data_IF_201805847444
#
_entry.id   IF_201805847444
#
_cell.length_a   1.000
_cell.length_b   1.000
_cell.length_c   1.000
_cell.angle_alpha   90.00
_cell.angle_beta   90.00
_cell.angle_gamma   90.00
#
_symmetry.space_group_name_H-M   'P 1'
#
loop_
_entity.id
_entity.type
_entity.pdbx_description
1 polymer ?
#
# COMPACT_ATOMS: atom_id res chain seq x y z
N UNK A 1 -59.42 29.97 32.70
CA UNK A 1 -59.38 28.83 31.57
C UNK A 1 -58.51 29.13 30.79
N UNK A 2 -58.51 30.21 29.90
CA UNK A 2 -57.02 30.46 28.98
C UNK A 2 -55.69 30.02 29.50
N UNK A 3 -55.50 30.39 30.43
CA UNK A 3 -54.08 30.11 31.08
C UNK A 3 -53.60 28.27 31.20
N UNK A 4 -54.66 27.86 31.45
CA UNK A 4 -54.35 26.50 31.72
C UNK A 4 -54.35 25.45 30.04
N UNK A 5 -54.60 26.29 29.07
CA UNK A 5 -54.28 25.51 27.84
C UNK A 5 -53.09 26.22 27.42
N UNK A 6 -52.41 27.18 27.74
CA UNK A 6 -51.18 27.64 26.91
C UNK A 6 -50.07 26.58 27.87
N UNK A 7 -50.42 26.34 29.14
CA UNK A 7 -49.46 25.18 29.69
C UNK A 7 -49.25 24.23 28.86
N UNK A 8 -50.17 23.33 28.99
CA UNK A 8 -50.65 22.44 28.33
C UNK A 8 -49.93 22.39 26.61
N UNK A 9 -50.08 23.17 26.29
CA UNK A 9 -49.13 23.40 24.32
C UNK A 9 -47.80 23.22 24.68
N UNK A 10 -47.60 24.52 25.74
CA UNK A 10 -46.07 23.93 25.90
C UNK A 10 -45.41 22.76 26.24
N UNK A 11 -46.05 21.93 26.95
CA UNK A 11 -45.36 20.78 27.67
C UNK A 11 -45.26 19.79 26.09
N UNK A 12 -46.42 19.98 24.94
CA UNK A 12 -46.34 19.03 24.05
C UNK A 12 -45.15 19.03 23.25
N UNK A 13 -44.77 19.77 23.39
CA UNK A 13 -43.26 20.32 22.58
C UNK A 13 -42.00 20.38 23.00
N UNK A 14 -42.17 19.22 23.80
CA UNK A 14 -40.49 18.89 24.72
C UNK A 14 -40.55 17.37 23.70
N UNK A 15 -40.33 17.69 22.71
CA UNK A 15 -39.43 17.18 21.79
C UNK A 15 -38.12 16.27 22.76
N UNK A 16 -37.99 14.46 23.33
CA UNK A 16 -37.05 14.54 23.88
C UNK A 16 -35.45 14.93 22.97
N UNK A 17 -34.93 15.81 23.53
CA UNK A 17 -33.33 16.01 22.50
C UNK A 17 -32.75 14.64 23.03
N UNK A 18 -33.31 14.21 21.95
CA UNK A 18 -31.75 12.29 22.14
C UNK A 18 -30.56 13.13 21.70
N UNK A 19 -29.96 13.49 23.13
CA UNK A 19 -28.84 13.74 22.94
C UNK A 19 -27.80 12.27 22.72
N UNK A 20 -27.32 11.98 21.37
CA UNK A 20 -26.25 11.65 20.88
C UNK A 20 -25.63 10.71 21.46
N UNK A 21 -25.26 9.46 22.65
CA UNK A 21 -24.53 9.39 23.66
C UNK A 21 -23.38 8.55 23.14
N UNK A 22 -22.49 9.10 23.56
CA UNK A 22 -20.94 8.00 23.32
C UNK A 22 -21.27 6.51 22.99
N UNK A 23 -21.10 5.93 22.13
CA UNK A 23 -21.07 4.62 22.40
C UNK A 23 -20.35 4.00 23.88
N UNK A 24 -21.32 3.02 24.08
CA UNK A 24 -21.01 2.28 25.27
C UNK A 24 -20.10 0.56 24.71
N UNK A 25 -18.83 1.10 24.97
CA UNK A 25 -17.80 -0.39 24.20
C UNK A 25 -17.76 -1.19 25.56
N UNK A 26 -18.24 -0.79 26.62
CA UNK A 26 -18.16 -2.04 27.47
C UNK A 26 -18.53 -3.28 26.81
N UNK A 27 -19.87 -3.90 27.03
CA UNK A 27 -20.54 -4.90 25.88
C UNK A 27 -20.20 -5.65 25.32
N UNK A 28 -18.94 -5.00 24.35
CA UNK A 28 -18.58 -5.43 23.08
C UNK A 28 -17.00 -5.95 23.53
N UNK A 29 -16.25 -5.40 24.53
CA UNK A 29 -15.40 -5.63 24.75
C UNK A 29 -15.09 -7.11 25.76
N UNK A 30 -16.17 -7.15 26.72
CA UNK A 30 -16.84 -7.78 27.65
C UNK A 30 -17.13 -9.12 26.72
N UNK A 31 -17.66 -9.05 25.52
CA UNK A 31 -18.16 -10.43 24.91
C UNK A 31 -17.22 -11.00 23.69
N UNK A 32 -16.13 -10.03 23.58
CA UNK A 32 -15.81 -10.39 21.84
C UNK A 32 -14.44 -10.49 22.60
N UNK A 33 -13.51 -9.85 23.53
CA UNK A 33 -12.08 -9.93 24.16
C UNK A 33 -12.16 -11.49 24.83
N UNK A 34 -12.80 -12.70 24.56
CA UNK A 34 -12.38 -13.71 25.00
C UNK A 34 -11.59 -14.70 23.75
N UNK A 35 -11.91 -14.31 22.37
CA UNK A 35 -11.61 -14.42 20.93
C UNK A 35 -9.86 -13.68 20.55
N UNK A 36 -9.52 -13.12 21.02
CA UNK A 36 -8.30 -12.05 21.46
C UNK A 36 -7.01 -13.01 22.09
N UNK A 37 -6.08 -13.13 20.84
CA UNK A 37 -5.30 -13.80 21.92
C UNK A 37 -4.12 -12.66 21.85
N UNK A 38 -2.94 -13.69 22.65
CA UNK A 38 -1.52 -12.95 22.40
C UNK A 38 -0.76 -14.24 21.50
N UNK A 39 0.39 -13.49 20.86
CA UNK A 39 1.18 -14.46 20.17
C UNK A 39 2.35 -14.36 20.29
N UNK A 40 3.13 -15.14 20.87
CA UNK A 40 4.52 -15.03 21.19
C UNK A 40 5.52 -15.72 20.53
N UNK A 41 6.63 -14.95 19.93
CA UNK A 41 7.65 -15.90 19.17
C UNK A 41 8.86 -16.07 19.34
N UNK A 42 9.54 -17.04 19.15
CA UNK A 42 10.57 -17.29 19.19
C UNK A 42 11.98 -17.16 18.07
N UNK A 43 12.68 -16.90 17.65
CA UNK A 43 13.54 -16.80 16.79
C UNK A 43 15.01 -17.41 17.06
N UNK A 44 15.18 -18.56 16.62
CA UNK A 44 16.84 -19.11 16.62
C UNK A 44 17.96 -18.22 15.85
N UNK A 45 18.87 -17.64 16.36
CA UNK A 45 20.18 -16.95 16.10
C UNK A 45 21.02 -18.48 15.13
N UNK A 46 21.03 -18.27 13.63
CA UNK A 46 21.78 -18.78 13.09
C UNK A 46 23.38 -18.36 13.59
N UNK A 47 24.54 -19.69 14.08
CA UNK A 47 25.12 -18.71 14.61
C UNK A 47 26.56 -18.96 13.69
N UNK A 48 27.02 -17.24 13.83
CA UNK A 48 28.44 -17.05 12.92
C UNK A 48 28.58 -16.43 12.04
N UNK A 49 29.19 -15.15 12.95
CA UNK A 49 30.02 -14.07 12.03
C UNK A 49 29.33 -12.66 12.09
N UNK A 50 30.05 -11.60 13.14
CA UNK A 50 29.62 -10.14 13.33
C UNK A 50 29.96 -9.76 11.76
N UNK A 51 28.83 -9.47 11.64
CA UNK A 51 28.54 -9.02 9.92
C UNK A 51 27.27 -8.26 9.73
N UNK A 52 27.40 -7.07 9.73
CA UNK A 52 25.75 -6.05 9.42
C UNK A 52 24.85 -7.00 9.39
N UNK A 53 23.28 -7.32 9.32
CA UNK A 53 22.07 -7.67 8.63
C UNK A 53 21.85 -6.22 7.92
N UNK A 54 21.63 -6.61 6.30
CA UNK A 54 21.01 -5.51 5.87
C UNK A 54 19.25 -5.50 5.49
N UNK A 55 18.96 -6.52 6.14
CA UNK A 55 17.74 -6.60 5.73
C UNK A 55 16.39 -6.39 6.69
N UNK A 56 16.70 -5.58 7.71
CA UNK A 56 15.81 -4.95 8.60
C UNK A 56 15.98 -3.73 8.79
N UNK A 57 17.13 -3.07 8.73
CA UNK A 57 17.88 -1.31 8.85
C UNK A 57 16.49 -0.68 8.06
N UNK A 58 15.46 -0.53 9.12
CA UNK A 58 14.68 0.77 8.64
C UNK A 58 13.13 0.10 8.77
N UNK A 59 12.82 -0.49 9.45
CA UNK A 59 11.44 -0.79 9.71
C UNK A 59 11.03 0.07 11.36
N UNK A 60 10.12 0.86 11.11
CA UNK A 60 9.23 2.01 12.41
C UNK A 60 8.99 0.85 13.55
N UNK A 61 8.80 0.08 13.59
CA UNK A 61 8.42 -0.94 14.50
C UNK A 61 9.96 -1.80 15.15
N UNK A 62 11.09 -1.67 14.62
CA UNK A 62 12.28 -2.38 15.07
C UNK A 62 13.03 -1.52 15.55
N UNK A 63 12.79 -0.08 15.65
CA UNK A 63 13.04 0.78 16.55
C UNK A 63 12.67 1.36 17.65
N UNK A 64 11.16 0.95 17.47
CA UNK A 64 10.21 1.01 18.62
C UNK A 64 10.29 -0.09 19.50
N UNK A 65 10.54 -1.50 19.13
CA UNK A 65 10.52 -2.27 19.67
C UNK A 65 12.14 -2.66 20.37
N UNK A 66 13.07 -2.10 19.77
CA UNK A 66 14.22 -1.70 21.18
C UNK A 66 14.37 -1.32 21.80
N UNK A 67 13.36 0.04 21.60
CA UNK A 67 13.74 1.04 22.47
C UNK A 67 12.72 0.82 23.91
N UNK A 68 11.61 -0.33 23.25
CA UNK A 68 10.29 -0.63 24.87
C UNK A 68 10.95 -1.69 25.31
N UNK A 69 11.33 -2.90 24.30
CA UNK A 69 12.04 -4.01 25.26
C UNK A 69 13.42 -4.45 25.44
N UNK A 70 14.26 -3.33 24.45
CA UNK A 70 15.38 -3.79 24.39
C UNK A 70 16.30 -3.38 25.55
N UNK A 71 17.70 -3.96 25.57
CA UNK A 71 18.44 -3.96 26.03
C UNK A 71 19.03 -3.29 27.49
N UNK A 72 18.76 -4.23 28.25
CA UNK A 72 19.47 -3.16 29.99
C UNK A 72 20.37 -2.89 29.78
N UNK A 73 20.60 -1.38 30.57
CA UNK A 73 21.46 -0.22 30.44
C UNK A 73 22.38 -0.72 31.49
N UNK A 74 23.80 -1.22 30.89
CA UNK A 74 25.02 -0.86 31.07
C UNK A 74 25.16 -2.60 32.29
N UNK A 75 25.75 -3.57 31.75
CA UNK A 75 25.96 -4.75 32.83
C UNK A 75 27.67 -5.48 31.79
N UNK A 76 29.29 -4.24 32.07
CA UNK A 76 29.87 -5.95 32.05
C UNK A 76 30.20 -6.58 32.42
N UNK A 77 30.37 -7.78 31.51
CA UNK A 77 31.08 -9.15 32.43
C UNK A 77 29.86 -10.30 32.70
N UNK A 78 29.51 -11.22 31.67
CA UNK A 78 29.24 -12.31 32.12
C UNK A 78 28.86 -13.22 30.65
N UNK A 79 29.42 -14.14 30.62
CA UNK A 79 28.71 -15.20 29.61
C UNK A 79 27.87 -16.15 30.56
N UNK A 80 26.55 -14.90 29.91
CA UNK A 80 25.22 -16.07 30.26
C UNK A 80 24.62 -15.62 28.64
N UNK A 81 23.78 -16.63 28.21
CA UNK A 81 22.46 -17.18 26.78
C UNK A 81 22.32 -15.77 27.08
N UNK A 82 22.52 -14.08 26.03
CA UNK A 82 21.48 -13.56 25.80
C UNK A 82 20.11 -13.84 25.66
N UNK A 83 18.80 -13.53 25.91
CA UNK A 83 17.52 -13.68 25.76
C UNK A 83 17.66 -14.11 24.74
N UNK A 84 16.68 -14.94 24.56
CA UNK A 84 15.59 -14.97 22.68
C UNK A 84 14.70 -13.97 22.57
N UNK A 85 15.11 -13.46 21.69
CA UNK A 85 14.47 -12.29 21.05
C UNK A 85 13.18 -12.83 20.67
N UNK A 86 11.97 -12.50 21.83
CA UNK A 86 10.42 -12.60 21.67
C UNK A 86 10.27 -11.71 20.76
N UNK A 87 9.60 -11.99 20.18
CA UNK A 87 8.23 -10.45 19.60
C UNK A 87 6.64 -10.88 20.07
N UNK A 88 6.55 -10.12 20.27
CA UNK A 88 4.99 -9.79 20.89
C UNK A 88 3.87 -9.03 20.08
N UNK A 89 2.25 -10.08 19.73
CA UNK A 89 1.86 -9.51 19.15
C UNK A 89 0.38 -10.13 19.32
N UNK A 90 -0.65 -9.95 18.33
CA UNK A 90 -2.08 -10.48 18.70
C UNK A 90 -2.48 -10.88 17.72
N UNK A 91 -3.68 -11.86 18.07
CA UNK A 91 -4.79 -12.44 16.75
C UNK A 91 -5.65 -12.76 16.92
N UNK A 92 -6.78 -13.02 16.90
CA UNK A 92 -7.55 -13.39 16.73
C UNK A 92 -8.25 -14.75 16.49
N UNK A 93 -9.04 -15.47 16.85
CA UNK A 93 -9.65 -17.08 16.76
C UNK A 93 -10.69 -16.73 15.69
N UNK A 94 -10.51 -17.33 14.88
CA UNK A 94 -11.47 -17.31 13.61
C UNK A 94 -12.13 -18.14 13.14
N UNK A 95 -11.99 -19.47 14.16
CA UNK A 95 -12.53 -20.61 14.04
C UNK A 95 -12.90 -21.60 15.16
N UNK A 96 -13.61 -22.20 15.31
CA UNK A 96 -14.04 -23.22 16.42
C UNK A 96 -12.75 -24.20 16.75
N UNK A 97 -12.59 -24.53 15.85
CA UNK A 97 -11.26 -25.61 15.52
C UNK A 97 -9.93 -25.12 15.81
N UNK A 98 -9.65 -23.92 16.29
CA UNK A 98 -8.17 -23.28 16.39
C UNK A 98 -7.58 -22.49 15.21
N UNK A 99 -8.11 -22.36 14.22
CA UNK A 99 -7.36 -21.28 13.40
C UNK A 99 -7.58 -20.08 13.73
N UNK A 100 -6.22 -19.01 13.95
CA UNK A 100 -6.25 -17.75 14.28
C UNK A 100 -5.47 -16.64 13.14
N UNK A 101 -5.95 -16.14 12.87
CA UNK A 101 -5.63 -14.52 11.91
C UNK A 101 -5.06 -13.95 12.74
N UNK A 102 -3.45 -13.32 12.19
CA UNK A 102 -2.75 -12.54 12.67
C UNK A 102 -2.08 -11.58 11.87
N UNK A 103 -1.17 -10.48 11.74
CA UNK A 103 -0.32 -10.21 11.10
C UNK A 103 0.97 -10.79 10.43
N UNK A 104 1.67 -10.88 9.41
CA UNK A 104 2.57 -11.68 9.20
C UNK A 104 3.81 -11.17 9.99
N UNK A 105 4.34 -9.92 10.06
CA UNK A 105 5.67 -9.48 10.52
C UNK A 105 5.81 -10.04 12.06
N UNK A 106 4.39 -10.64 13.23
CA UNK A 106 4.43 -11.34 13.90
C UNK A 106 4.85 -12.56 14.17
N UNK A 107 4.83 -12.73 13.12
CA UNK A 107 5.42 -14.40 13.01
C UNK A 107 6.60 -14.73 12.06
N UNK A 108 6.75 -13.81 11.28
CA UNK A 108 8.15 -13.15 10.50
C UNK A 108 9.57 -14.27 10.72
N UNK A 109 10.27 -15.00 10.31
CA UNK A 109 11.06 -15.56 10.91
C UNK A 109 11.23 -16.49 12.38
N UNK A 110 9.81 -16.26 12.51
CA UNK A 110 9.79 -17.15 13.59
C UNK A 110 10.28 -19.06 13.97
N UNK A 111 10.69 -19.55 14.36
CA UNK A 111 11.31 -20.79 14.73
C UNK A 111 10.03 -21.61 15.72
N UNK A 112 9.35 -21.30 16.36
CA UNK A 112 8.04 -21.37 16.98
C UNK A 112 7.42 -20.10 17.54
N UNK A 113 6.31 -20.85 17.40
CA UNK A 113 5.01 -19.55 17.59
C UNK A 113 4.29 -20.14 18.76
N UNK A 114 4.32 -19.41 19.89
CA UNK A 114 3.25 -19.93 20.88
C UNK A 114 2.01 -18.83 21.15
N UNK A 115 0.69 -19.67 21.17
CA UNK A 115 -1.02 -19.23 21.50
C UNK A 115 -0.76 -18.74 23.09
N UNK A 116 -1.39 -17.24 23.64
CA UNK A 116 -2.06 -17.50 25.19
C UNK A 116 -3.52 -16.99 24.65
N UNK A 117 -4.20 -17.89 25.39
CA UNK A 117 -5.63 -17.26 25.51
C UNK A 117 -6.03 -16.57 26.45
N UNK A 118 -7.17 -15.64 26.57
CA UNK A 118 -7.33 -15.16 27.70
C UNK A 118 -7.95 -16.09 29.00
N UNK A 119 -8.06 -17.15 28.76
CA UNK A 119 -8.47 -18.33 29.66
C UNK A 119 -7.17 -18.91 30.34
N UNK A 120 -5.89 -18.46 30.06
CA UNK A 120 -5.03 -18.71 30.22
C UNK A 120 -4.20 -20.22 30.14
N UNK A 121 -4.99 -20.73 28.78
CA UNK A 121 -4.59 -22.00 28.13
C UNK A 121 -3.43 -21.29 27.23
N UNK A 122 -2.30 -22.51 27.20
CA UNK A 122 -1.69 -21.77 26.02
C UNK A 122 -0.94 -22.98 25.29
N UNK A 123 -0.99 -23.06 23.81
CA UNK A 123 -0.69 -23.60 23.21
C UNK A 123 0.32 -23.37 21.89
N UNK A 124 1.22 -24.45 21.34
CA UNK A 124 2.02 -24.07 20.34
C UNK A 124 0.88 -24.46 18.86
N UNK A 125 1.53 -23.01 18.02
CA UNK A 125 0.67 -22.99 16.98
C UNK A 125 1.52 -23.18 15.84
N UNK A 126 0.64 -24.06 14.73
CA UNK A 126 1.32 -24.27 13.26
C UNK A 126 1.23 -23.18 12.35
N UNK A 127 2.40 -22.51 11.95
CA UNK A 127 1.85 -21.56 11.09
C UNK A 127 1.67 -22.64 9.35
N UNK A 128 -0.10 -22.19 9.35
CA UNK A 128 -0.50 -22.56 7.39
C UNK A 128 0.52 -22.21 6.54
N UNK A 129 -0.12 -20.94 6.86
CA UNK A 129 0.44 -19.69 5.63
C UNK A 129 0.72 -18.35 6.23
N UNK A 130 1.11 -17.66 5.46
CA UNK A 130 1.80 -16.23 5.24
C UNK A 130 1.44 -15.24 4.04
N UNK A 131 1.62 -13.92 4.38
CA UNK A 131 1.52 -13.32 2.76
C UNK A 131 2.13 -12.38 3.64
N UNK A 132 3.77 -11.86 3.19
CA UNK A 132 4.45 -10.72 3.10
C UNK A 132 3.67 -9.50 2.66
N UNK A 133 3.21 -9.49 1.83
CA UNK A 133 2.54 -8.50 1.05
C UNK A 133 1.13 -7.89 1.10
N UNK A 134 0.31 -8.53 2.29
CA UNK A 134 -1.02 -7.93 3.01
C UNK A 134 -0.47 -7.75 4.25
N UNK A 135 0.71 -8.68 4.59
CA UNK A 135 0.87 -8.49 6.02
C UNK A 135 0.03 -9.33 6.84
N UNK A 136 -0.48 -10.52 6.30
CA UNK A 136 -1.84 -11.42 6.76
C UNK A 136 -0.54 -12.99 7.05
N UNK A 137 -1.25 -13.82 7.95
CA UNK A 137 -0.67 -14.73 9.20
C UNK A 137 -2.18 -15.68 9.01
N UNK A 138 -2.32 -16.74 8.81
CA UNK A 138 -2.70 -17.93 9.57
C UNK A 138 -1.89 -18.71 9.81
N UNK A 139 -2.22 -19.06 11.20
CA UNK A 139 -1.97 -19.80 12.34
C UNK A 139 -3.06 -21.23 12.40
N UNK A 140 -2.26 -22.16 13.33
CA UNK A 140 -3.51 -23.10 13.87
C UNK A 140 -2.95 -23.76 15.29
N UNK A 141 -3.84 -23.87 16.09
CA UNK A 141 -3.81 -24.24 17.34
C UNK A 141 -4.65 -25.69 17.44
N UNK A 142 -4.20 -26.88 18.61
CA UNK A 142 -4.83 -28.26 18.64
C UNK A 142 -5.78 -27.89 19.68
N UNK A 143 -7.09 -27.28 19.18
CA UNK A 143 -8.16 -26.88 20.61
C UNK A 143 -9.44 -26.65 19.71
N UNK A 144 -10.75 -27.24 20.51
CA UNK A 144 -11.94 -27.23 19.90
C UNK A 144 -12.86 -26.31 21.08
N UNK A 145 -13.86 -25.75 20.39
CA UNK A 145 -15.11 -25.03 20.98
C UNK A 145 -14.15 -23.81 21.35
N UNK A 146 -13.78 -23.32 21.22
CA UNK A 146 -13.02 -21.88 21.08
C UNK A 146 -13.84 -20.80 20.68
N UNK A 147 -13.96 -19.53 21.77
CA UNK A 147 -14.82 -18.57 21.55
C UNK A 147 -13.84 -17.70 19.61
N UNK A 148 -15.07 -17.45 19.40
CA UNK A 148 -14.43 -16.78 17.47
C UNK A 148 -14.83 -15.55 17.40
N UNK A 149 -14.63 -14.33 16.59
CA UNK A 149 -14.90 -13.84 16.35
C UNK A 149 -15.89 -13.58 15.17
N UNK A 150 -16.67 -12.66 14.70
CA UNK A 150 -17.53 -13.04 13.31
C UNK A 150 -17.00 -11.52 12.43
N UNK A 151 -16.55 -11.97 10.73
CA UNK A 151 -16.63 -11.09 10.30
C UNK A 151 -17.63 -10.17 9.86
N UNK A 152 -16.98 -8.72 9.61
CA UNK A 152 -17.74 -7.92 8.79
C UNK A 152 -17.63 -7.88 7.34
N UNK A 153 -17.93 -6.32 7.29
CA UNK A 153 -17.42 -5.94 5.83
C UNK A 153 -16.57 -4.33 6.06
N UNK A 154 -15.55 -4.22 5.57
CA UNK A 154 -14.70 -2.91 5.73
C UNK A 154 -15.35 -2.35 4.15
N UNK A 155 -15.93 -2.93 3.55
CA UNK A 155 -16.64 -1.89 2.62
C UNK A 155 -17.90 -0.97 2.88
N UNK A 156 -18.48 -1.67 3.77
CA UNK A 156 -19.65 -1.22 4.40
C UNK A 156 -19.29 0.20 5.03
N UNK A 157 -18.12 0.23 5.54
CA UNK A 157 -17.36 0.67 6.91
C UNK A 157 -17.95 2.78 5.92
N UNK A 158 -17.57 3.37 6.73
CA UNK A 158 -18.02 4.85 6.61
C UNK A 158 -16.95 5.75 7.18
N UNK A 159 -16.32 6.36 6.73
CA UNK A 159 -15.01 7.67 7.46
C UNK A 159 -15.96 9.00 8.52
N UNK A 160 -15.94 8.41 9.80
CA UNK A 160 -16.40 9.20 10.69
C UNK A 160 -16.98 8.19 12.00
N UNK A 161 -17.34 6.78 11.34
CA UNK A 161 -17.94 5.27 12.11
C UNK A 161 -16.58 5.13 13.20
N UNK A 162 -17.30 4.82 14.02
CA UNK A 162 -16.33 4.31 15.15
C UNK A 162 -15.89 2.71 15.34
N UNK A 163 -14.60 2.54 15.30
CA UNK A 163 -14.25 1.48 15.56
C UNK A 163 -13.03 1.36 16.87
N UNK A 164 -13.25 -0.10 17.26
CA UNK A 164 -12.13 -0.57 18.19
C UNK A 164 -11.38 -1.96 17.96
N UNK A 165 -9.91 -1.58 18.53
CA UNK A 165 -8.87 -1.98 18.45
C UNK A 165 -8.88 -3.09 19.69
N UNK A 166 -8.52 -4.58 19.17
CA UNK A 166 -8.66 -5.11 20.82
C UNK A 166 -7.33 -5.92 20.65
N UNK A 167 -6.63 -5.93 21.49
CA UNK A 167 -4.82 -6.32 21.54
C UNK A 167 -4.09 -7.02 23.17
N UNK A 168 -3.89 -7.92 22.82
CA UNK A 168 -3.49 -8.50 24.06
C UNK A 168 -1.57 -8.48 24.48
N UNK A 169 -1.61 -7.67 24.79
CA UNK A 169 0.17 -7.25 24.19
C UNK A 169 1.05 -7.94 25.54
N UNK A 170 0.59 -8.33 26.48
CA UNK A 170 1.12 -8.75 27.82
C UNK A 170 0.54 -9.99 27.99
N UNK A 171 0.16 -10.92 27.22
CA UNK A 171 0.09 -12.77 27.44
C UNK A 171 -1.51 -12.09 27.69
N UNK A 172 -2.12 -12.27 29.23
CA UNK A 172 -3.55 -12.80 29.43
C UNK A 172 -4.63 -11.56 29.52
N UNK A 173 -3.80 -10.39 30.17
CA UNK A 173 -4.62 -8.77 30.24
C UNK A 173 -4.67 -8.43 28.75
N UNK A 174 -5.92 -8.15 28.11
CA UNK A 174 -6.55 -6.79 27.09
C UNK A 174 -6.44 -5.45 27.14
N UNK A 175 -5.66 -5.32 26.01
CA UNK A 175 -5.98 -3.73 25.85
C UNK A 175 -6.89 -3.20 25.02
N UNK A 176 -7.52 -2.25 25.03
CA UNK A 176 -8.71 -1.92 23.93
C UNK A 176 -8.62 -0.74 24.04
N UNK A 177 -8.59 -0.19 22.32
CA UNK A 177 -8.41 1.45 22.43
C UNK A 177 -9.54 1.50 21.17
N UNK A 178 -10.04 2.92 21.26
CA UNK A 178 -11.08 3.14 20.52
C UNK A 178 -10.86 4.58 19.60
N UNK A 179 -11.45 4.54 18.65
CA UNK A 179 -11.01 6.20 17.85
C UNK A 179 -12.25 5.78 16.44
N UNK A 180 -12.12 6.48 15.43
CA UNK A 180 -12.80 6.48 14.69
C UNK A 180 -12.22 6.15 12.70
N UNK A 181 -12.63 5.55 11.87
CA UNK A 181 -12.44 5.93 10.53
C UNK A 181 -12.03 7.30 10.01
N UNK A 182 -10.76 7.58 9.79
CA UNK A 182 -10.24 8.88 9.65
C UNK A 182 -10.01 8.73 7.57
N UNK A 183 -9.91 7.31 6.89
CA UNK A 183 -9.91 7.21 5.56
C UNK A 183 -10.23 5.74 5.30
N UNK A 184 -10.18 5.90 3.89
CA UNK A 184 -10.08 4.13 3.29
C UNK A 184 -9.44 4.22 2.22
N UNK A 185 -8.91 3.28 1.51
CA UNK A 185 -8.04 2.99 0.59
C UNK A 185 -6.90 3.44 0.84
N UNK A 186 -6.03 3.76 1.51
CA UNK A 186 -5.12 4.13 1.57
C UNK A 186 -3.56 3.51 1.21
N UNK A 187 -2.99 3.79 0.67
CA UNK A 187 -1.60 3.23 -0.05
C UNK A 187 -0.68 3.59 0.71
N UNK A 188 -0.04 2.96 1.51
CA UNK A 188 1.75 2.83 2.11
C UNK A 188 3.00 2.65 0.60
N UNK A 189 3.70 3.78 0.96
CA UNK A 189 4.77 3.87 -0.12
C UNK A 189 5.66 2.19 -0.34
N UNK A 190 5.76 1.54 1.07
CA UNK A 190 6.06 0.22 0.68
C UNK A 190 4.91 -0.92 0.36
N UNK A 191 4.17 -0.69 0.44
CA UNK A 191 3.08 -1.39 0.78
C UNK A 191 1.50 -1.24 -0.49
N UNK A 192 1.79 -1.60 -1.90
CA UNK A 192 1.52 -1.21 -2.99
C UNK A 192 -0.34 -1.70 -3.60
N UNK A 193 -0.58 -3.15 -2.43
CA UNK A 193 -1.54 -3.95 -2.87
C UNK A 193 -2.51 -3.87 -2.04
N UNK A 194 -1.88 -3.38 -0.39
CA UNK A 194 -3.35 -3.20 0.63
C UNK A 194 -4.07 -1.74 0.64
N UNK A 195 -5.24 -1.75 0.30
CA UNK A 195 -6.11 -0.68 0.67
C UNK A 195 -6.29 -0.63 1.84
N UNK A 196 -5.30 0.47 3.39
CA UNK A 196 -5.55 0.43 4.21
C UNK A 196 -6.61 0.98 4.47
N UNK A 197 -7.31 0.75 5.65
CA UNK A 197 -8.29 1.57 6.07
C UNK A 197 -7.37 2.14 7.47
N UNK A 198 -7.50 3.72 7.12
CA UNK A 198 -7.00 4.39 7.97
C UNK A 198 -7.88 5.07 9.44
N UNK A 199 -7.41 5.03 10.62
CA UNK A 199 -8.15 4.71 11.44
C UNK A 199 -7.34 6.10 12.81
N UNK A 200 -7.63 6.90 14.00
CA UNK A 200 -6.78 7.01 14.58
C UNK A 200 -6.58 6.96 15.88
N UNK A 201 -7.17 5.24 15.85
CA UNK A 201 -7.10 4.46 16.64
C UNK A 201 -5.85 4.10 17.32
N UNK A 202 -5.46 4.24 18.74
CA UNK A 202 -4.48 3.95 19.37
C UNK A 202 -3.50 3.21 19.53
N UNK A 203 -2.54 2.54 18.25
CA UNK A 203 -2.05 0.74 17.90
C UNK A 203 -0.56 1.68 18.70
N UNK A 204 -0.27 0.54 19.72
CA UNK A 204 0.72 0.04 20.37
C UNK A 204 1.22 -1.31 20.13
N UNK A 205 2.51 -1.42 20.36
CA UNK A 205 3.19 -2.81 20.55
C UNK A 205 2.60 -3.14 21.03
N UNK A 206 2.32 -4.95 20.30
CA UNK A 206 1.30 -5.84 21.06
C UNK A 206 -0.43 -5.46 20.70
N UNK A 207 -0.16 -4.76 19.85
CA UNK A 207 -1.83 -4.58 19.07
C UNK A 207 -1.56 -4.96 17.97
N UNK A 208 -0.39 -5.45 17.42
CA UNK A 208 -0.68 -5.64 15.61
C UNK A 208 -1.43 -7.15 15.45
N UNK A 209 -1.55 -7.36 14.86
CA UNK A 209 -2.22 -8.65 14.58
C UNK A 209 -3.75 -8.61 14.89
N UNK A 210 -4.22 -8.04 15.55
CA UNK A 210 -5.19 -8.11 16.44
C UNK A 210 -6.41 -7.34 15.39
N UNK A 211 -7.78 -8.02 16.22
CA UNK A 211 -9.01 -7.55 15.40
C UNK A 211 -9.09 -6.24 15.22
N UNK A 212 -9.77 -5.15 14.34
CA UNK A 212 -10.51 -4.03 14.44
C UNK A 212 -11.84 -4.18 14.47
N UNK A 213 -12.40 -3.72 15.16
CA UNK A 213 -13.85 -3.61 15.42
C UNK A 213 -15.35 -2.71 14.87
N UNK A 214 -16.15 -3.03 14.45
CA UNK A 214 -17.05 -2.13 14.43
C UNK A 214 -18.06 -2.02 15.23
N UNK A 215 -19.25 -1.09 15.66
CA UNK A 215 -19.97 -1.23 16.91
C UNK A 215 -20.94 -2.25 16.83
N UNK A 216 -21.39 -3.06 15.85
CA UNK A 216 -22.11 -4.48 15.86
C UNK A 216 -20.75 -5.65 16.37
N UNK A 217 -19.14 -5.50 16.94
CA UNK A 217 -18.79 -6.11 17.38
C UNK A 217 -18.13 -7.04 15.92
N UNK A 218 -18.32 -6.71 14.80
CA UNK A 218 -17.66 -7.85 13.64
C UNK A 218 -16.55 -6.94 13.36
N UNK A 219 -15.72 -7.97 13.00
CA UNK A 219 -14.11 -7.88 12.20
C UNK A 219 -13.85 -6.94 11.27
N UNK A 220 -13.91 -5.95 10.85
CA UNK A 220 -13.73 -5.29 9.71
C UNK A 220 -12.14 -5.03 9.08
N UNK A 221 -11.26 -5.24 9.72
CA UNK A 221 -9.72 -5.34 9.69
C UNK A 221 -9.21 -5.79 10.67
N UNK A 222 -7.23 -6.08 10.27
CA UNK A 222 -6.40 -6.31 11.26
C UNK A 222 -5.26 -5.18 11.39
N UNK A 223 -5.00 -4.90 12.62
CA UNK A 223 -4.20 -3.93 12.52
C UNK A 223 -2.93 -3.78 12.52
N UNK A 224 -2.08 -3.34 11.24
CA UNK A 224 -1.19 -3.64 10.92
C UNK A 224 0.13 -2.30 11.50
N UNK A 225 -0.13 -1.35 11.04
CA UNK A 225 0.98 -0.37 11.23
C UNK A 225 0.85 1.01 11.63
N UNK A 226 1.60 1.32 12.53
CA UNK A 226 1.61 3.32 12.42
C UNK A 226 2.29 3.98 11.42
N UNK A 227 1.68 5.34 11.07
CA UNK A 227 2.82 6.37 10.59
C UNK A 227 3.49 6.50 11.84
N UNK A 228 4.65 6.69 11.69
CA UNK A 228 5.72 7.44 12.93
C UNK A 228 6.98 7.84 13.02
N UNK A 229 7.60 8.79 12.85
CA UNK A 229 8.74 9.22 13.01
C UNK A 229 9.32 9.18 14.03
N UNK A 230 9.02 9.01 14.92
CA UNK A 230 9.44 8.70 16.40
C UNK A 230 9.34 7.37 17.05
N UNK A 231 8.47 6.73 16.19
CA UNK A 231 8.37 5.48 16.87
C UNK A 231 7.06 5.15 17.93
N UNK A 232 6.37 6.75 18.10
CA UNK A 232 5.28 6.08 18.97
C UNK A 232 3.76 6.30 18.09
N UNK A 233 2.73 6.40 18.93
CA UNK A 233 1.40 7.10 18.02
C UNK A 233 1.60 8.23 17.63
N UNK A 234 1.36 8.39 16.18
CA UNK A 234 0.72 10.36 16.17
C UNK A 234 -0.34 10.56 15.31
N UNK A 235 -1.37 10.01 16.11
CA UNK A 235 -2.67 9.77 15.31
C UNK A 235 -2.74 9.15 13.98
N UNK A 236 -2.42 8.57 13.68
CA UNK A 236 -2.49 8.01 12.33
C UNK A 236 -2.27 5.92 12.52
N UNK A 237 -3.08 5.29 12.15
CA UNK A 237 -2.93 3.54 12.56
C UNK A 237 -3.77 3.27 11.27
N UNK A 238 -3.55 2.16 10.69
CA UNK A 238 -3.63 1.61 9.31
C UNK A 238 -4.17 0.16 10.00
N UNK A 239 -4.87 -0.29 9.33
CA UNK A 239 -5.53 -1.72 9.76
C UNK A 239 -5.82 -2.14 8.13
N UNK A 240 -5.69 -3.82 7.34
CA UNK A 240 -5.89 -4.69 6.57
C UNK A 240 -6.91 -4.85 6.64
N UNK A 241 -7.72 -4.21 5.16
CA UNK A 241 -9.42 -4.51 5.30
C UNK A 241 -9.80 -6.46 5.17
N UNK A 242 -10.53 -6.22 5.87
CA UNK A 242 -11.26 -7.49 6.44
C UNK A 242 -11.80 -8.69 4.82
N UNK A 243 -12.02 -7.58 3.87
CA UNK A 243 -12.24 -8.60 2.77
C UNK A 243 -11.05 -9.36 2.02
N UNK A 244 -9.85 -8.20 2.23
CA UNK A 244 -8.56 -8.83 2.20
C UNK A 244 -8.41 -9.78 2.54
N UNK A 245 -8.11 -9.90 3.81
CA UNK A 245 -7.84 -10.82 4.85
C UNK A 245 -8.68 -12.11 4.26
N UNK A 246 -9.79 -12.25 4.37
CA UNK A 246 -10.39 -13.62 3.70
C UNK A 246 -10.41 -13.78 2.75
N UNK A 247 -9.88 -13.18 1.55
CA UNK A 247 -9.48 -13.77 0.50
C UNK A 247 -7.35 -14.45 0.49
N UNK A 248 -7.35 -13.86 1.54
CA UNK A 248 -6.15 -14.32 1.58
C UNK A 248 -6.09 -15.56 2.51
N UNK A 249 -6.78 -15.79 3.62
CA UNK A 249 -6.83 -16.68 4.54
C UNK A 249 -7.75 -17.82 4.19
N UNK A 250 -8.72 -17.93 2.87
CA UNK A 250 -8.96 -18.79 2.47
C UNK A 250 -7.93 -19.36 1.50
N UNK A 251 -6.94 -18.87 0.34
CA UNK A 251 -5.66 -19.20 -0.28
C UNK A 251 -4.82 -19.83 0.45
N UNK A 252 -4.58 -19.32 1.82
CA UNK A 252 -3.61 -19.88 2.56
C UNK A 252 -4.31 -21.37 3.54
N UNK A 253 -5.11 -21.32 3.72
CA UNK A 253 -5.76 -22.61 3.85
C UNK A 253 -6.02 -23.48 2.93
N UNK A 254 -6.28 -23.55 1.96
CA UNK A 254 -6.01 -23.81 0.87
C UNK A 254 -5.05 -24.47 0.01
N UNK A 255 -4.20 -23.73 -0.14
CA UNK A 255 -3.02 -24.10 -0.68
C UNK A 255 -1.65 -23.33 -0.20
N UNK A 256 -1.39 -22.87 1.02
CA UNK A 256 -0.24 -22.49 1.69
C UNK A 256 0.26 -21.48 1.41
N UNK A 257 -0.20 -20.80 0.20
CA UNK A 257 0.35 -19.55 -0.03
C UNK A 257 -1.05 -18.68 -1.43
N UNK A 258 -0.78 -17.50 -1.11
CA UNK A 258 -1.44 -16.37 -2.11
C UNK A 258 -0.86 -16.32 -3.41
N UNK A 259 -1.57 -16.26 -4.64
CA UNK A 259 -1.54 -16.51 -5.84
C UNK A 259 -2.18 -14.62 -5.79
N UNK A 260 -1.58 -13.91 -6.81
CA UNK A 260 -1.63 -12.68 -7.12
C UNK A 260 -2.04 -12.19 -8.90
N UNK A 261 -3.11 -12.25 -9.09
CA UNK A 261 -3.06 -11.34 -10.42
C UNK A 261 -2.23 -10.36 -10.72
N UNK A 262 -1.35 -10.46 -12.03
CA UNK A 262 -0.60 -9.43 -12.59
C UNK A 262 -1.01 -9.10 -14.24
N UNK A 263 -0.77 -8.01 -14.18
CA UNK A 263 -1.25 -7.02 -15.53
C UNK A 263 0.12 -6.52 -16.35
N UNK A 264 1.24 -6.54 -15.89
CA UNK A 264 2.48 -6.09 -16.14
C UNK A 264 2.67 -5.21 -16.88
N UNK A 265 2.41 -3.66 -15.82
CA UNK A 265 2.12 -3.04 -16.52
C UNK A 265 2.80 -1.26 -14.85
N UNK A 266 3.68 -0.84 -15.51
CA UNK A 266 4.30 0.34 -14.91
C UNK A 266 3.23 1.48 -15.00
N UNK A 267 2.83 2.07 -13.84
CA UNK A 267 1.53 2.54 -13.59
C UNK A 267 2.75 4.01 -12.90
N UNK A 268 1.49 5.55 -12.88
CA UNK A 268 2.00 6.69 -12.63
C UNK A 268 1.12 7.45 -12.37
N UNK A 269 0.61 7.87 -11.24
CA UNK A 269 -0.13 9.25 -10.69
C UNK A 269 -0.93 9.93 -11.77
N UNK A 270 -1.53 10.48 -12.15
CA UNK A 270 -2.41 11.28 -13.41
C UNK A 270 -2.41 12.57 -12.16
N UNK A 271 -1.28 13.25 -12.35
CA UNK A 271 -1.43 14.85 -11.90
C UNK A 271 -2.40 15.96 -12.64
N UNK A 272 -2.76 17.01 -11.87
CA UNK A 272 -3.59 18.05 -12.71
C UNK A 272 -2.81 18.20 -14.10
N UNK A 273 -1.40 18.77 -14.29
CA UNK A 273 -1.05 18.99 -15.51
C UNK A 273 -1.22 17.82 -16.06
N UNK A 274 -0.48 16.41 -16.14
CA UNK A 274 -0.83 15.40 -16.64
C UNK A 274 -2.39 14.97 -17.07
N UNK A 275 -3.27 15.27 -16.57
CA UNK A 275 -4.70 15.09 -17.10
C UNK A 275 -4.96 16.07 -17.83
N UNK A 276 -4.71 17.33 -17.59
CA UNK A 276 -4.92 18.20 -19.11
C UNK A 276 -4.10 18.27 -19.76
N UNK A 277 -2.65 17.64 -20.16
CA UNK A 277 -1.79 17.13 -21.52
C UNK A 277 -2.40 16.17 -22.14
N UNK A 278 -3.67 14.80 -21.45
CA UNK A 278 -3.84 14.10 -22.00
C UNK A 278 -5.41 14.46 -22.14
N UNK A 279 -5.72 15.53 -22.02
CA UNK A 279 -7.04 16.02 -22.68
C UNK A 279 -8.06 15.45 -22.04
N UNK A 280 -7.65 15.26 -20.20
CA UNK A 280 -8.63 14.65 -19.53
C UNK A 280 -9.50 16.25 -18.45
N UNK A 281 -10.46 16.08 -18.34
CA UNK A 281 -11.57 16.70 -16.94
C UNK A 281 -10.69 17.01 -15.93
N UNK A 282 -10.69 15.76 -15.35
CA UNK A 282 -10.31 15.78 -14.25
C UNK A 282 -8.85 14.17 -13.86
N UNK A 283 -7.46 14.43 -13.20
CA UNK A 283 -6.88 13.80 -12.65
C UNK A 283 -7.38 12.38 -11.99
N UNK A 284 -7.96 11.51 -13.13
CA UNK A 284 -8.27 9.96 -12.17
C UNK A 284 -7.28 9.10 -13.12
N UNK A 285 -7.65 7.86 -12.81
CA UNK A 285 -7.21 6.96 -13.21
C UNK A 285 -5.41 6.34 -12.86
N UNK A 286 -5.23 5.47 -13.71
CA UNK A 286 -3.57 4.95 -13.78
C UNK A 286 -2.65 5.41 -14.96
N UNK A 287 -2.21 6.04 -14.90
CA UNK A 287 -1.50 6.53 -16.31
C UNK A 287 0.36 5.24 -16.40
N UNK A 288 -0.27 4.18 -17.55
CA UNK A 288 0.70 3.28 -17.70
C UNK A 288 2.06 4.05 -18.47
N UNK A 289 2.99 4.20 -17.62
CA UNK A 289 4.19 4.83 -18.00
C UNK A 289 5.32 3.42 -18.91
N UNK A 290 4.55 2.09 -18.47
CA UNK A 290 5.57 1.35 -19.58
C UNK A 290 5.07 0.07 -19.31
N UNK A 291 4.64 -0.51 -20.29
CA UNK A 291 4.40 -1.98 -20.86
C UNK A 291 5.38 -2.93 -20.59
N UNK A 292 5.19 -4.29 -19.65
CA UNK A 292 6.25 -4.95 -19.53
C UNK A 292 6.52 -5.46 -20.60
N UNK A 293 7.63 -6.32 -21.45
CA UNK A 293 7.98 -7.18 -22.33
C UNK A 293 7.38 -8.84 -21.90
N UNK A 294 6.75 -9.31 -22.54
CA UNK A 294 6.31 -10.96 -22.53
C UNK A 294 4.84 -10.71 -21.46
N UNK A 295 4.25 -9.48 -21.23
CA UNK A 295 3.35 -9.73 -20.24
C UNK A 295 2.06 -9.49 -20.85
N UNK A 296 0.80 -9.95 -20.06
CA UNK A 296 -0.81 -10.02 -20.81
C UNK A 296 -0.58 -8.72 -20.80
N UNK A 297 -0.56 -7.41 -20.19
CA UNK A 297 -0.86 -6.36 -21.05
C UNK A 297 -0.28 -6.15 -22.34
N UNK A 298 0.84 -6.20 -22.62
CA UNK A 298 1.57 -6.34 -24.07
C UNK A 298 0.93 -7.24 -25.22
N UNK A 299 0.35 -8.45 -24.83
CA UNK A 299 -0.28 -9.22 -25.23
C UNK A 299 -1.67 -9.00 -25.76
N UNK A 300 -2.21 -8.15 -24.78
CA UNK A 300 -3.54 -7.63 -25.02
C UNK A 300 -3.39 -6.18 -25.80
N UNK A 301 -2.36 -5.55 -25.91
CA UNK A 301 -1.90 -4.18 -26.74
C UNK A 301 -2.40 -3.19 -25.88
N UNK A 302 -1.90 -3.05 -24.91
CA UNK A 302 -1.68 -2.02 -23.69
C UNK A 302 -0.67 -1.22 -24.39
N UNK A 303 -0.47 -0.05 -24.63
CA UNK A 303 0.37 1.04 -25.12
C UNK A 303 0.83 1.86 -23.71
N UNK A 304 2.05 2.41 -23.58
CA UNK A 304 2.89 3.68 -22.70
C UNK A 304 1.95 4.72 -23.46
N UNK A 305 1.43 5.24 -22.08
CA UNK A 305 0.21 6.63 -22.24
C UNK A 305 -0.81 6.34 -22.27
N UNK A 306 -1.41 5.08 -22.09
CA UNK A 306 -2.74 4.41 -21.53
C UNK A 306 -3.18 5.08 -19.99
N UNK A 307 -4.23 5.52 -20.43
CA UNK A 307 -4.72 5.55 -18.87
C UNK A 307 -6.09 4.72 -18.55
N UNK A 308 -5.32 3.76 -17.40
CA UNK A 308 -6.52 3.00 -16.75
C UNK A 308 -7.65 3.71 -16.32
N UNK A 309 -9.11 3.49 -16.82
CA UNK A 309 -10.05 4.18 -16.13
C UNK A 309 -11.17 3.17 -15.13
N UNK A 310 -10.96 1.90 -15.41
CA UNK A 310 -11.41 0.80 -14.67
C UNK A 310 -11.25 -0.76 -15.36
N UNK A 311 -11.01 -1.24 -14.54
CA UNK A 311 -10.80 -2.52 -14.43
C UNK A 311 -11.96 -3.54 -13.75
N UNK A 312 -12.73 -4.55 -14.58
CA UNK A 312 -14.11 -5.05 -14.50
C UNK A 312 -14.86 -4.55 -13.88
N UNK A 313 -15.08 -2.95 -14.58
CA UNK A 313 -16.38 -2.04 -14.05
C UNK A 313 -15.72 -1.94 -12.70
N UNK A 314 -14.65 -2.00 -11.71
CA UNK A 314 -14.33 -1.26 -10.48
C UNK A 314 -13.59 0.26 -11.29
N UNK A 315 -14.12 1.57 -10.78
CA UNK A 315 -13.49 2.84 -10.91
C UNK A 315 -12.12 2.61 -10.38
N UNK A 316 -11.08 3.22 -10.97
CA UNK A 316 -9.97 3.37 -10.48
C UNK A 316 -9.33 5.08 -10.81
N UNK A 317 -9.75 5.26 -9.21
CA UNK A 317 -9.91 6.70 -9.12
C UNK A 317 -7.76 7.25 -8.77
N UNK A 318 -6.82 7.11 -8.69
CA UNK A 318 -5.92 7.22 -8.74
C UNK A 318 -5.07 5.71 -8.88
N UNK A 319 -3.74 6.04 -9.34
CA UNK A 319 -2.58 4.90 -9.70
C UNK A 319 -3.01 3.62 -8.63
N UNK A 320 -2.62 4.24 -7.15
CA UNK A 320 -2.49 3.45 -6.10
C UNK A 320 -4.01 2.08 -5.74
N UNK A 321 -4.86 2.87 -6.65
CA UNK A 321 -6.03 1.83 -6.43
C UNK A 321 -5.80 0.61 -7.00
N UNK A 322 -5.22 0.67 -8.52
CA UNK A 322 -5.08 -0.08 -9.88
C UNK A 322 -4.35 -1.56 -8.96
N UNK A 323 -3.01 -1.37 -8.33
CA UNK A 323 -2.82 -3.14 -7.72
C UNK A 323 -3.60 -3.77 -6.76
N UNK A 324 -4.29 -3.52 -6.13
CA UNK A 324 -5.35 -4.15 -5.36
C UNK A 324 -6.16 -4.70 -5.94
N UNK A 325 -6.64 -4.47 -7.50
CA UNK A 325 -7.87 -4.56 -7.92
C UNK A 325 -7.33 -5.81 -8.63
N UNK A 326 -5.99 -5.36 -9.45
CA UNK A 326 -5.47 -6.36 -10.49
C UNK A 326 -5.42 -7.45 -9.80
N UNK A 327 -4.63 -7.60 -8.22
CA UNK A 327 -3.53 -8.28 -7.34
C UNK A 327 -5.11 -9.31 -6.83
N UNK A 328 -6.07 -8.64 -6.80
CA UNK A 328 -7.41 -10.20 -6.34
C UNK A 328 -7.97 -10.70 -7.30
N UNK A 329 -7.75 -10.40 -8.79
CA UNK A 329 -8.70 -11.28 -9.60
C UNK A 329 -7.90 -12.42 -9.97
N UNK A 330 -8.68 -13.68 -10.08
CA UNK A 330 -7.97 -14.35 -10.06
C UNK A 330 -7.26 -15.02 -11.40
N UNK A 331 -6.34 -15.49 -11.76
CA UNK A 331 -5.37 -15.92 -12.17
C UNK A 331 -5.88 -16.82 -13.40
N UNK A 332 -5.77 -16.34 -15.03
CA UNK A 332 -5.69 -17.11 -15.92
C UNK A 332 -7.44 -16.56 -15.91
N UNK A 333 -8.04 -15.59 -15.38
CA UNK A 333 -9.28 -14.86 -15.96
C UNK A 333 -9.46 -14.02 -17.11
N UNK A 334 -10.62 -13.41 -17.76
CA UNK A 334 -10.30 -12.58 -18.58
C UNK A 334 -10.79 -11.41 -18.05
N UNK A 335 -9.99 -10.42 -17.87
CA UNK A 335 -10.70 -8.60 -17.15
C UNK A 335 -10.82 -8.20 -18.12
N UNK A 336 -12.15 -7.06 -18.06
CA UNK A 336 -12.15 -5.85 -18.89
C UNK A 336 -11.79 -4.49 -18.23
N UNK A 337 -10.74 -4.09 -19.01
CA UNK A 337 -10.09 -2.91 -18.53
C UNK A 337 -10.89 -1.69 -19.58
N UNK A 338 -11.05 -0.82 -19.03
CA UNK A 338 -11.36 0.53 -19.83
C UNK A 338 -10.71 1.65 -19.49
N UNK A 339 -9.83 1.94 -20.99
CA UNK A 339 -8.48 2.94 -20.76
C UNK A 339 -8.94 4.53 -21.57
N UNK A 340 -8.10 5.16 -21.18
CA UNK A 340 -8.16 6.26 -22.31
C UNK A 340 -6.51 6.35 -23.54
N UNK A 341 -7.09 6.40 -24.21
CA UNK A 341 -6.03 6.26 -25.51
C UNK A 341 -5.97 7.80 -26.21
N UNK A 342 -5.18 8.62 -25.81
CA UNK A 342 -5.71 10.30 -26.15
C UNK A 342 -6.86 10.47 -25.78
N UNK A 343 -7.79 11.07 -26.89
CA UNK A 343 -8.92 11.60 -27.23
C UNK A 343 -10.11 10.63 -26.61
N UNK A 344 -9.65 8.91 -27.19
CA UNK A 344 -10.86 8.17 -27.06
C UNK A 344 -10.47 7.32 -25.86
N UNK A 345 -11.62 6.87 -25.61
CA UNK A 345 -12.10 5.85 -24.57
C UNK A 345 -12.36 4.03 -24.97
N UNK A 346 -11.64 3.23 -24.89
CA UNK A 346 -11.44 2.45 -25.54
C UNK A 346 -11.67 1.15 -24.18
N UNK A 347 -12.36 -0.03 -25.02
CA UNK A 347 -12.41 -1.32 -23.34
C UNK A 347 -11.42 -2.36 -24.02
N UNK A 348 -10.14 -2.61 -23.35
CA UNK A 348 -9.11 -3.93 -23.54
C UNK A 348 -9.63 -5.18 -22.59
N UNK A 349 -9.72 -6.47 -23.58
CA UNK A 349 -9.71 -7.49 -22.71
C UNK A 349 -8.56 -8.10 -22.29
N UNK A 350 -8.14 -8.48 -21.09
CA UNK A 350 -6.71 -9.33 -20.63
C UNK A 350 -7.10 -10.61 -19.70
N UNK A 351 -6.40 -11.12 -20.28
CA UNK A 351 -5.95 -12.24 -19.45
C UNK A 351 -4.99 -12.22 -18.53
N UNK A 352 -5.05 -12.36 -16.98
CA UNK A 352 -4.45 -12.13 -16.08
C UNK A 352 -3.86 -13.16 -15.55
N UNK A 353 -2.47 -12.88 -15.50
CA UNK A 353 -1.66 -14.04 -15.23
C UNK A 353 -1.02 -13.66 -13.84
N UNK A 354 0.20 -15.24 -13.47
CA UNK A 354 -0.13 -15.15 -11.79
C UNK A 354 1.61 -13.92 -11.85
N UNK A 355 1.57 -13.20 -10.55
CA UNK A 355 2.70 -11.79 -10.34
C UNK A 355 3.73 -13.10 -10.48
N UNK A 356 4.97 -12.76 -11.36
CA UNK A 356 6.59 -13.41 -11.28
C UNK A 356 6.77 -12.81 -10.09
N UNK A 357 7.63 -13.64 -9.21
CA UNK A 357 8.70 -13.85 -8.40
C UNK A 357 9.55 -12.73 -7.83
N UNK A 358 10.40 -12.59 -9.26
CA UNK A 358 11.46 -11.90 -9.88
C UNK A 358 10.98 -10.29 -9.39
N UNK A 359 9.34 -10.19 -10.27
CA UNK A 359 9.13 -8.59 -9.87
C UNK A 359 8.74 -7.95 -8.64
N UNK A 360 8.64 -9.27 -7.90
CA UNK A 360 7.98 -8.83 -6.05
C UNK A 360 9.29 -8.44 -5.69
N UNK A 361 10.81 -8.48 -6.01
CA UNK A 361 12.13 -8.51 -5.43
C UNK A 361 12.57 -7.17 -6.03
N UNK A 362 12.51 -7.10 -6.90
CA UNK A 362 13.20 -5.59 -7.79
C UNK A 362 13.06 -4.07 -7.20
N UNK A 363 13.48 -3.86 -5.54
CA UNK A 363 13.96 -2.70 -5.59
C UNK A 363 15.08 -2.43 -4.87
N UNK A 364 16.17 -1.43 -5.90
CA UNK A 364 17.38 -0.99 -5.59
C UNK A 364 17.91 -0.20 -6.61
N UNK A 365 17.70 0.94 -6.64
CA UNK A 365 18.42 1.90 -7.39
C UNK A 365 20.19 1.76 -7.72
N UNK A 366 20.23 1.93 -9.21
CA UNK A 366 21.86 1.94 -9.37
C UNK A 366 22.56 3.45 -9.69
N UNK A 367 23.16 4.27 -9.20
CA UNK A 367 23.36 5.25 -9.62
C UNK A 367 24.46 5.41 -10.74
N UNK A 368 24.66 6.34 -12.17
CA UNK A 368 25.57 5.69 -13.35
C UNK A 368 26.06 6.65 -12.81
N UNK A 369 27.43 6.50 -13.42
CA UNK A 369 28.75 7.32 -14.02
C UNK A 369 28.89 8.06 -14.88
N UNK A 370 29.38 9.38 -14.65
CA UNK A 370 29.47 10.27 -15.70
C UNK A 370 30.18 10.30 -16.96
N UNK A 371 29.82 10.34 -18.47
CA UNK A 371 30.37 10.44 -19.46
C UNK A 371 31.05 11.84 -19.74
N UNK A 372 31.90 12.53 -20.84
CA UNK A 372 32.14 14.01 -21.38
C UNK A 372 31.88 14.22 -22.16
N UNK A 373 31.59 15.53 -22.53
CA UNK A 373 30.48 16.27 -23.15
C UNK A 373 30.35 16.42 -24.38
N UNK A 374 29.90 16.56 -25.31
CA UNK A 374 29.12 17.05 -26.84
C UNK A 374 28.78 18.34 -26.82
N UNK A 375 28.92 19.13 -27.67
CA UNK A 375 28.29 20.52 -27.66
C UNK A 375 26.92 20.60 -27.72
N UNK A 376 26.32 21.29 -26.52
CA UNK A 376 24.62 21.04 -26.33
C UNK A 376 23.82 22.11 -27.09
N UNK A 377 22.62 21.95 -27.37
CA UNK A 377 21.66 22.64 -28.56
C UNK A 377 20.50 23.10 -27.12
N UNK A 378 20.21 24.14 -27.07
CA UNK A 378 19.66 24.87 -25.87
C UNK A 378 17.75 24.88 -26.72
N UNK A 379 17.12 24.02 -25.68
CA UNK A 379 15.52 23.71 -26.27
C UNK A 379 14.87 23.78 -25.36
N UNK A 380 13.34 24.42 -25.09
CA UNK A 380 12.60 24.53 -24.26
C UNK A 380 13.31 24.99 -22.21
N UNK A 381 14.55 25.45 -22.25
CA UNK A 381 15.41 26.07 -21.50
C UNK A 381 15.83 24.64 -20.98
N UNK A 382 16.62 23.81 -21.89
CA UNK A 382 17.45 22.50 -21.59
C UNK A 382 18.28 22.52 -22.75
N UNK A 383 19.66 22.02 -22.45
CA UNK A 383 20.66 21.76 -23.09
C UNK A 383 20.48 20.06 -23.16
N UNK A 384 20.44 19.54 -24.66
CA UNK A 384 19.72 18.46 -24.73
C UNK A 384 21.17 17.99 -26.09
N UNK A 385 21.62 16.18 -25.95
CA UNK A 385 22.47 15.33 -26.53
C UNK A 385 21.40 14.38 -26.64
N UNK A 386 22.10 13.79 -28.18
CA UNK A 386 21.52 12.43 -28.86
C UNK A 386 22.30 11.16 -27.26
N UNK A 387 21.19 10.30 -27.26
CA UNK A 387 21.70 9.23 -26.45
C UNK A 387 22.48 8.68 -26.80
N UNK A 388 24.15 8.13 -26.35
CA UNK A 388 24.67 7.42 -27.14
C UNK A 388 24.55 5.61 -26.76
N UNK A 389 24.46 5.24 -28.09
CA UNK A 389 24.19 3.70 -28.30
C UNK A 389 24.47 2.65 -27.17
N UNK A 390 25.80 2.80 -26.91
CA UNK A 390 26.22 1.71 -25.62
C UNK A 390 24.97 2.61 -24.05
N UNK A 391 24.92 3.60 -23.91
CA UNK A 391 23.87 4.12 -22.91
C UNK A 391 22.35 3.42 -23.03
N UNK A 392 21.90 3.51 -24.57
CA UNK A 392 20.67 3.50 -25.00
C UNK A 392 20.22 1.56 -24.54
N UNK A 393 21.95 0.88 -25.04
CA UNK A 393 21.17 -0.75 -24.64
C UNK A 393 21.42 -0.62 -23.41
N UNK A 394 22.25 -0.26 -22.43
CA UNK A 394 22.01 0.08 -20.90
C UNK A 394 21.27 0.28 -20.44
N UNK A 395 20.21 1.14 -20.57
CA UNK A 395 18.76 1.92 -20.43
C UNK A 395 17.66 0.82 -21.11
N UNK A 396 18.33 0.02 -22.02
CA UNK A 396 17.36 -0.53 -22.81
C UNK A 396 16.25 0.36 -23.44
N UNK A 397 16.39 1.24 -23.88
CA UNK A 397 16.34 2.14 -25.18
C UNK A 397 16.75 2.03 -26.69
N UNK A 398 15.68 2.47 -27.27
CA UNK A 398 16.10 2.51 -28.86
C UNK A 398 16.79 3.39 -29.18
N UNK A 399 16.35 4.70 -28.55
CA UNK A 399 17.47 6.29 -28.50
C UNK A 399 16.44 6.93 -27.30
N UNK A 400 17.23 8.23 -28.09
CA UNK A 400 16.58 9.20 -26.88
C UNK A 400 17.81 10.35 -27.22
N UNK A 401 16.73 11.67 -26.08
CA UNK A 401 17.90 12.74 -25.92
C UNK A 401 18.06 13.34 -23.98
N UNK A 402 19.15 12.85 -24.00
CA UNK A 402 19.97 13.45 -22.85
C UNK A 402 19.76 14.49 -22.35
N UNK A 403 19.52 15.22 -20.91
CA UNK A 403 19.12 16.69 -20.83
C UNK A 403 20.62 16.52 -20.47
N UNK A 404 21.21 17.07 -20.50
CA UNK A 404 22.78 18.04 -20.01
C UNK A 404 22.25 18.85 -19.00
N UNK A 405 22.33 20.13 -18.88
CA UNK A 405 21.72 21.02 -18.18
C UNK A 405 20.06 21.47 -17.70
N UNK A 406 19.93 22.59 -17.36
CA UNK A 406 18.19 23.02 -17.17
C UNK A 406 18.77 24.51 -16.86
N UNK A 407 18.58 25.34 -17.72
CA UNK A 407 18.84 26.41 -18.29
C UNK A 407 17.74 27.43 -17.59
N UNK A 408 16.53 27.30 -17.79
CA UNK A 408 15.23 28.11 -17.89
C UNK A 408 14.07 27.17 -17.87
N UNK A 409 12.87 28.22 -17.93
CA UNK A 409 11.55 27.35 -17.99
C UNK A 409 11.25 27.08 -19.84
N UNK A 410 10.10 26.24 -20.12
CA UNK A 410 9.26 25.52 -19.60
C UNK A 410 10.14 23.83 -18.13
N UNK A 411 11.53 23.67 -19.07
CA UNK A 411 11.92 22.67 -18.09
C UNK A 411 11.78 22.55 -16.90
N UNK A 412 13.18 23.83 -16.47
CA UNK A 412 12.78 23.43 -14.58
C UNK A 412 11.25 23.72 -14.27
N UNK A 413 10.41 24.30 -14.57
CA UNK A 413 8.91 24.36 -13.83
C UNK A 413 8.27 22.99 -14.24
N UNK A 414 8.13 22.24 -15.02
CA UNK A 414 8.30 20.57 -15.19
C UNK A 414 9.03 20.07 -14.73
N UNK A 415 9.93 20.24 -13.80
CA UNK A 415 10.97 19.18 -13.02
C UNK A 415 11.86 18.01 -13.51
N UNK A 416 12.17 18.74 -15.13
CA UNK A 416 13.04 18.08 -15.85
C UNK A 416 14.31 18.40 -14.84
N UNK A 417 15.18 17.66 -14.81
CA UNK A 417 16.48 17.52 -14.50
C UNK A 417 18.06 16.63 -15.42
N UNK A 418 18.89 17.43 -15.23
CA UNK A 418 20.02 17.03 -15.42
C UNK A 418 19.82 15.04 -15.46
N UNK A 419 20.33 14.69 -16.43
CA UNK A 419 20.20 13.15 -16.30
C UNK A 419 19.11 12.45 -16.82
N UNK A 420 18.04 13.18 -16.81
CA UNK A 420 16.92 12.74 -17.23
C UNK A 420 16.74 12.57 -18.94
N UNK A 421 16.79 11.44 -19.34
CA UNK A 421 16.27 11.05 -20.76
C UNK A 421 15.38 11.13 -21.68
N UNK A 422 14.84 12.23 -22.64
CA UNK A 422 13.24 12.33 -23.09
C UNK A 422 13.43 11.09 -24.08
N UNK A 423 12.26 10.30 -24.20
CA UNK A 423 12.35 8.93 -25.25
C UNK A 423 10.81 9.36 -26.13
N UNK A 424 10.01 10.28 -25.44
CA UNK A 424 8.69 10.56 -26.08
C UNK A 424 8.09 11.83 -25.77
N UNK A 425 7.95 12.47 -26.70
CA UNK A 425 7.32 13.97 -26.71
C UNK A 425 5.95 13.87 -27.37
N UNK A 426 4.68 14.01 -26.96
CA UNK A 426 3.41 13.57 -27.15
C UNK A 426 2.77 12.67 -26.99
N UNK A 427 2.74 12.28 -28.24
CA UNK A 427 2.66 10.20 -28.60
C UNK A 427 3.76 9.85 -29.67
N UNK A 428 4.75 10.70 -29.88
CA UNK A 428 5.90 10.35 -30.67
C UNK A 428 7.11 9.87 -29.80
N UNK A 429 7.70 8.95 -30.80
CA UNK A 429 9.04 8.76 -29.69
C UNK A 429 10.31 9.52 -30.11
N UNK A 430 10.87 10.23 -29.83
CA UNK A 430 12.30 10.90 -29.55
C UNK A 430 13.70 10.27 -29.46
N UNK A 431 14.33 9.93 -31.30
CA UNK A 431 15.78 9.78 -30.87
C UNK A 431 16.68 10.79 -31.57
N UNK A 432 15.73 12.29 -32.31
CA UNK A 432 16.63 13.22 -32.91
C UNK A 432 16.16 14.64 -32.19
N UNK A 433 17.14 15.52 -32.13
CA UNK A 433 16.65 16.64 -31.84
C UNK A 433 15.56 17.49 -32.85
N UNK A 434 16.55 17.70 -34.06
CA UNK A 434 14.90 17.51 -35.40
C UNK A 434 13.80 17.03 -34.92
N UNK A 435 13.80 15.84 -34.52
CA UNK A 435 12.62 15.21 -34.91
C UNK A 435 11.64 15.61 -33.10
N UNK A 436 12.28 16.59 -32.13
CA UNK A 436 11.94 16.85 -30.83
C UNK A 436 11.25 18.68 -31.44
N UNK A 437 12.23 19.12 -32.41
CA UNK A 437 11.71 20.18 -32.88
C UNK A 437 10.30 20.30 -33.29
N UNK A 438 10.27 19.23 -34.45
CA UNK A 438 8.96 19.52 -35.50
C UNK A 438 8.04 18.71 -34.68
N UNK A 439 8.17 18.30 -33.26
CA UNK A 439 7.04 17.48 -32.35
C UNK A 439 6.89 18.82 -31.88
N UNK A 440 7.61 19.97 -31.20
CA UNK A 440 7.36 20.91 -30.50
C UNK A 440 6.36 21.88 -31.62
N UNK A 441 6.92 22.36 -32.62
CA UNK A 441 6.42 23.16 -33.40
C UNK A 441 5.07 22.34 -33.87
N UNK A 442 4.83 21.33 -34.19
CA UNK A 442 3.77 20.80 -34.89
C UNK A 442 2.72 20.43 -33.38
N UNK A 443 2.88 20.74 -32.02
CA UNK A 443 1.97 20.66 -31.07
C UNK A 443 1.50 22.25 -30.89
N UNK A 444 2.38 23.19 -31.08
CA UNK A 444 1.95 24.97 -31.02
C UNK A 444 2.03 25.25 -29.55
N UNK A 445 2.35 26.92 -29.75
CA UNK A 445 2.63 27.19 -28.60
C UNK A 445 1.10 27.57 -27.82
N UNK A 446 1.77 27.69 -25.98
CA UNK A 446 0.35 27.62 -24.68
C UNK A 446 -0.18 26.12 -24.29
N UNK A 447 0.36 25.20 -25.43
CA UNK A 447 0.01 23.57 -24.83
C UNK A 447 0.52 23.18 -24.06
N UNK A 448 -0.40 22.29 -22.79
CA UNK A 448 0.71 21.01 -22.17
C UNK A 448 0.81 19.90 -22.87
N UNK A 449 1.96 19.61 -22.91
CA UNK A 449 1.91 18.09 -24.05
C UNK A 449 2.88 17.07 -22.53
N UNK A 450 2.24 16.19 -22.56
CA UNK A 450 3.28 14.72 -21.92
C UNK A 450 4.37 14.31 -22.18
N UNK A 451 5.13 14.17 -21.52
CA UNK A 451 6.93 14.18 -22.12
C UNK A 451 7.23 12.77 -21.62
N UNK A 452 7.35 11.79 -21.93
CA UNK A 452 8.14 10.30 -21.46
C UNK A 452 9.72 10.81 -21.15
N UNK A 453 10.27 10.86 -20.02
CA UNK A 453 11.60 10.75 -19.70
C UNK A 453 12.41 9.29 -18.95
N UNK A 454 13.10 9.48 -19.29
CA UNK A 454 13.89 8.00 -18.05
C UNK A 454 14.68 8.65 -16.96
N UNK A 455 14.18 8.03 -15.86
CA UNK A 455 14.91 9.04 -15.06
C UNK A 455 15.61 8.11 -13.68
N UNK A 456 16.89 7.59 -13.59
CA UNK A 456 17.26 6.63 -12.80
C UNK A 456 16.98 5.27 -13.13
N UNK A 457 16.81 5.23 -14.55
CA UNK A 457 16.10 4.35 -15.36
C UNK A 457 14.40 3.15 -15.28
N UNK A 458 13.80 4.66 -14.74
CA UNK A 458 12.81 4.88 -14.44
C UNK A 458 11.75 5.40 -15.45
N UNK A 459 11.27 4.91 -16.49
CA UNK A 459 10.04 5.82 -17.26
C UNK A 459 9.28 6.49 -16.24
N UNK A 460 9.17 7.59 -16.69
CA UNK A 460 8.25 8.88 -15.76
C UNK A 460 7.29 9.70 -16.84
N UNK A 461 6.25 9.84 -17.08
CA UNK A 461 5.66 10.90 -17.46
C UNK A 461 6.35 12.81 -17.09
N UNK A 462 6.05 13.46 -17.37
CA UNK A 462 5.87 15.09 -16.97
C UNK A 462 5.00 15.52 -18.44
N UNK A 463 4.56 16.51 -17.42
CA UNK A 463 3.66 17.62 -18.36
C UNK A 463 4.57 18.79 -18.50
N UNK A 464 4.99 18.97 -20.30
CA UNK A 464 5.63 20.56 -20.06
C UNK A 464 4.82 21.25 -20.90
N UNK A 465 4.69 22.53 -20.43
CA UNK A 465 4.06 22.88 -21.24
C UNK A 465 4.92 24.29 -22.50
N UNK A 466 4.39 24.32 -23.47
CA UNK A 466 5.25 24.93 -24.51
C UNK A 466 4.74 26.64 -24.08
N UNK A 467 5.81 27.23 -24.28
CA UNK A 467 5.91 28.89 -24.07
C UNK A 467 4.96 29.46 -25.26
N UNK A 468 3.72 30.48 -24.39
CA UNK A 468 3.63 31.29 -25.44
C UNK A 468 3.74 32.55 -26.04
N UNK A 469 3.90 32.53 -27.25
CA UNK A 469 4.70 33.90 -27.48
C UNK A 469 4.51 35.27 -27.01
#
# INVERSE_FOLDING_TARGET
MQWALLGLILFAFSLPASARMLPDFVPLVEEHSPAVVNISTTREREGGQSGGHPDFEGSPFEDLFERFFGAPPGGEGGQGRMPERSSLGSGFIYTEDGYIITANHVVEGASEVVVHLSDRRVFDAEIVGKDPQSDVALLKIDADDLPTLNLGSSDDLKVGEWVLAIGSPFGFDHSVTAGIVSAKGRNLPTENYVPFIQTDVAINPGNSGGPLLNLEGEVVGINAQIYSRTGGFMGLSFAVPIEMVEDVVQQLREHGEVTRGWLGVLIQEVTRDLAESFGMDKPTGALVARVQSDSPAEKAGFETGDVILKFNGIEVPNSSALPPIVGRTPVGTEAEVEIRRGEETKTITVEIERLPEDVAAERGGRQPDQGEPTQPQSLLGMHLEPLDAAQAEELGLEGGLVVTEVTGNPARSSGIRPGDVIVQFGRHSIESLDELEEQIEAAGTGRTVPVLIQRDGNPTFIALRIPSE
#
